data_IF_403292232507
#
_entry.id   IF_403292232507
#
_cell.length_a   1.000
_cell.length_b   1.000
_cell.length_c   1.000
_cell.angle_alpha   90.00
_cell.angle_beta   90.00
_cell.angle_gamma   90.00
#
_symmetry.space_group_name_H-M   'P 1'
#
loop_
_entity.id
_entity.type
_entity.pdbx_description
1 polymer ?
#
# COMPACT_ATOMS: atom_id res chain seq x y z
N UNK A 1 -4.71 4.17 25.80
CA UNK A 1 -4.97 4.31 24.73
C UNK A 1 -4.45 3.39 23.67
N UNK A 2 -5.03 2.13 23.49
CA UNK A 2 -4.58 0.97 23.27
C UNK A 2 -4.41 0.77 21.75
N UNK A 3 -3.20 0.77 21.53
CA UNK A 3 -3.06 0.98 20.06
C UNK A 3 -2.96 -0.24 19.12
N UNK A 4 -3.57 0.07 18.41
CA UNK A 4 -5.01 -1.03 17.20
C UNK A 4 -3.72 -1.07 16.42
N UNK A 5 -2.82 -2.56 16.54
CA UNK A 5 -1.82 -3.05 15.61
C UNK A 5 -2.88 -3.84 14.35
N UNK A 6 -3.93 -2.86 13.22
CA UNK A 6 -4.44 -3.44 12.24
C UNK A 6 -3.33 -3.94 11.50
N UNK A 7 -2.50 -4.64 11.04
CA UNK A 7 -1.82 -5.40 10.47
C UNK A 7 -2.98 -6.26 9.35
N UNK A 8 -2.45 -5.79 8.30
CA UNK A 8 -3.32 -6.99 7.27
C UNK A 8 -2.62 -7.44 5.92
N UNK A 9 -2.60 -8.51 5.60
CA UNK A 9 -1.79 -9.53 4.90
C UNK A 9 -2.47 -9.38 3.79
N UNK A 10 -1.73 -9.93 2.32
CA UNK A 10 -1.39 -9.71 1.13
C UNK A 10 -2.91 -9.08 0.88
N UNK A 11 -3.64 -10.29 0.74
CA UNK A 11 -4.85 -10.38 0.46
C UNK A 11 -6.13 -9.34 0.88
N UNK A 12 -6.15 -8.98 2.40
CA UNK A 12 -6.81 -7.97 3.00
C UNK A 12 -5.93 -6.81 2.71
N UNK A 13 -4.71 -6.29 2.62
CA UNK A 13 -4.89 -5.22 1.93
C UNK A 13 -4.98 -5.00 0.57
N UNK A 14 -5.33 -5.94 -0.37
CA UNK A 14 -5.65 -5.77 -1.41
C UNK A 14 -7.39 -5.30 -1.88
N UNK A 15 -7.59 -6.10 -0.51
CA UNK A 15 -9.31 -5.74 -0.16
C UNK A 15 -9.50 -4.47 0.17
N UNK A 16 -8.64 -4.19 0.84
CA UNK A 16 -8.59 -2.54 1.67
C UNK A 16 -8.27 -1.57 0.65
N UNK A 17 -7.75 -1.80 -0.59
CA UNK A 17 -7.05 -1.07 -0.91
C UNK A 17 -7.70 -0.99 -2.84
N UNK A 18 -9.22 -2.33 -2.37
CA UNK A 18 -9.19 -2.70 -3.88
C UNK A 18 -8.86 -2.83 -4.88
N UNK A 19 -7.61 -3.34 -4.77
CA UNK A 19 -6.89 -3.93 -5.48
C UNK A 19 -6.86 -5.32 -6.03
N UNK A 20 -6.77 -6.07 -6.81
CA UNK A 20 -6.28 -7.38 -7.52
C UNK A 20 -5.01 -7.81 -6.29
N UNK A 21 -5.05 -8.99 -5.59
CA UNK A 21 -3.96 -9.39 -4.99
C UNK A 21 -2.80 -9.73 -6.07
N UNK A 22 -3.53 -10.16 -7.17
CA UNK A 22 -2.06 -10.42 -7.87
C UNK A 22 -0.90 -8.97 -8.54
N UNK A 23 -1.87 -7.64 -8.45
CA UNK A 23 -0.95 -6.33 -8.09
C UNK A 23 -0.07 -6.19 -6.96
N UNK A 24 -0.84 -6.67 -5.76
CA UNK A 24 0.10 -6.77 -4.56
C UNK A 24 1.30 -7.35 -5.04
N UNK A 25 0.52 -8.68 -5.29
CA UNK A 25 1.85 -9.66 -5.61
C UNK A 25 2.98 -9.45 -6.49
N UNK A 26 2.90 -8.72 -7.93
CA UNK A 26 3.95 -8.29 -8.42
C UNK A 26 4.35 -6.52 -8.13
N UNK A 27 3.65 -6.08 -7.08
CA UNK A 27 4.43 -5.01 -6.41
C UNK A 27 5.16 -5.39 -5.48
N UNK A 28 5.24 -5.99 -4.81
CA UNK A 28 6.45 -6.89 -3.76
C UNK A 28 7.32 -7.34 -4.87
N UNK A 29 7.51 -7.54 -6.13
CA UNK A 29 9.11 -8.01 -6.91
C UNK A 29 9.10 -7.09 -7.57
N UNK A 30 8.44 -5.68 -7.59
CA UNK A 30 8.85 -4.78 -8.95
C UNK A 30 9.39 -4.12 -7.52
N UNK A 31 8.70 -3.78 -6.13
CA UNK A 31 9.25 -2.69 -5.41
C UNK A 31 8.06 -1.39 -5.80
N UNK A 32 7.23 -1.35 -6.60
CA UNK A 32 6.23 -0.48 -7.02
C UNK A 32 4.71 -0.63 -7.25
N UNK A 33 3.81 -0.19 -6.31
CA UNK A 33 2.16 -0.53 -6.77
C UNK A 33 1.73 0.50 -7.39
N UNK A 34 0.88 0.40 -8.60
CA UNK A 34 0.54 1.41 -9.05
C UNK A 34 1.38 2.48 -9.29
N UNK A 35 2.56 2.42 -9.71
CA UNK A 35 3.78 3.27 -10.16
C UNK A 35 4.16 4.25 -9.15
N UNK A 36 3.92 3.84 -7.93
CA UNK A 36 4.63 4.76 -6.62
C UNK A 36 5.41 3.39 -6.00
N UNK A 37 5.92 3.63 -5.01
CA UNK A 37 6.88 2.94 -4.23
C UNK A 37 5.62 2.18 -3.23
N UNK A 38 6.05 0.87 -3.06
CA UNK A 38 4.86 -0.13 -2.44
C UNK A 38 4.78 0.14 -0.75
N UNK A 39 3.86 0.24 -0.34
CA UNK A 39 3.25 0.09 1.38
C UNK A 39 4.30 -0.56 1.73
N UNK A 40 4.75 0.43 3.02
CA UNK A 40 5.46 0.05 4.32
C UNK A 40 5.02 -1.53 4.23
N UNK A 41 6.19 -2.53 4.17
CA UNK A 41 5.15 -3.59 4.51
C UNK A 41 6.23 -4.18 5.93
N UNK A 42 5.87 -5.01 6.90
CA UNK A 42 6.74 -5.89 8.07
C UNK A 42 6.83 -6.85 7.54
N UNK A 43 8.43 -7.50 7.23
CA UNK A 43 8.48 -9.24 6.93
C UNK A 43 8.39 -9.95 8.21
N UNK A 44 7.59 -10.90 8.54
CA UNK A 44 8.14 -11.35 9.59
C UNK A 44 8.02 -12.56 9.14
N UNK A 45 9.53 -13.36 8.80
CA UNK A 45 10.03 -14.56 8.78
C UNK A 45 9.32 -14.83 7.16
N UNK A 46 8.50 -15.69 6.82
CA UNK A 46 7.87 -15.89 5.49
C UNK A 46 6.62 -15.40 5.30
N UNK A 47 5.85 -14.64 6.15
CA UNK A 47 4.94 -13.97 6.45
C UNK A 47 5.21 -11.97 5.98
N UNK A 48 4.37 -11.89 5.24
CA UNK A 48 4.60 -10.07 5.12
C UNK A 48 3.29 -9.39 5.06
N UNK A 49 3.05 -8.70 6.73
CA UNK A 49 2.29 -7.97 6.64
C UNK A 49 2.34 -6.44 6.45
N UNK A 50 1.23 -5.59 6.35
CA UNK A 50 0.86 -4.42 5.86
C UNK A 50 0.42 -3.40 7.10
N UNK A 51 1.07 -2.50 7.71
CA UNK A 51 -0.22 -1.91 8.67
C UNK A 51 -0.99 -1.12 8.25
N UNK A 52 -1.95 -0.54 8.93
CA UNK A 52 -2.89 -0.39 8.78
C UNK A 52 -2.67 1.57 8.30
N UNK A 53 -1.75 1.59 9.19
CA UNK A 53 -1.23 2.92 9.04
C UNK A 53 -0.45 3.81 8.03
N UNK A 54 0.45 2.43 7.51
CA UNK A 54 0.59 2.50 6.56
C UNK A 54 0.26 2.49 4.99
N UNK A 55 -0.70 1.63 4.90
CA UNK A 55 -1.31 1.81 3.55
C UNK A 55 -2.20 2.90 3.76
N UNK A 56 -2.50 3.37 4.74
CA UNK A 56 -3.36 4.66 4.66
C UNK A 56 -2.28 6.06 4.44
N UNK A 57 -1.21 6.01 5.21
CA UNK A 57 -0.13 6.89 4.66
C UNK A 57 0.14 7.01 2.84
N UNK A 58 0.39 5.56 2.38
CA UNK A 58 0.21 5.44 1.30
C UNK A 58 -0.56 5.53 0.03
N UNK A 59 -1.91 5.33 0.94
CA UNK A 59 -3.24 5.73 0.16
C UNK A 59 -3.15 7.21 -0.20
N UNK A 60 -2.89 8.50 1.14
CA UNK A 60 -2.56 9.41 1.22
C UNK A 60 -1.74 10.36 0.01
N UNK A 61 -0.47 9.50 -0.24
CA UNK A 61 0.30 9.67 -1.79
C UNK A 61 -0.67 9.89 -3.20
N UNK A 62 -1.68 9.04 -2.73
CA UNK A 62 -2.57 8.90 -3.66
C UNK A 62 -3.86 10.21 -3.64
N UNK A 63 -3.32 11.21 -2.69
CA UNK A 63 -4.55 12.34 -2.59
C UNK A 63 -4.34 13.54 -3.24
N UNK A 64 -5.20 13.82 -4.10
CA UNK A 64 -4.97 14.74 -4.57
C UNK A 64 -4.13 15.71 -6.02
N UNK A 65 -3.68 15.11 -6.49
CA UNK A 65 -3.57 15.70 -7.88
C UNK A 65 -4.15 16.51 -8.48
N UNK A 66 -4.66 17.95 -7.61
CA UNK A 66 -5.90 18.78 -8.31
C UNK A 66 -5.49 20.01 -8.98
N UNK A 67 -3.88 19.49 -9.65
CA UNK A 67 -3.75 20.61 -10.65
C UNK A 67 -2.77 19.93 -12.19
N UNK A 68 -3.79 20.05 -13.19
CA UNK A 68 -3.34 19.40 -14.30
C UNK A 68 -1.50 20.12 -14.18
N UNK A 69 -0.77 19.70 -14.34
CA UNK A 69 0.95 20.08 -14.99
C UNK A 69 0.82 19.90 -16.16
N UNK A 70 0.27 20.56 -16.75
CA UNK A 70 0.40 21.84 -17.87
C UNK A 70 1.55 22.82 -17.60
N UNK A 71 2.62 22.55 -17.92
CA UNK A 71 4.15 23.35 -17.53
C UNK A 71 4.91 22.74 -18.60
N UNK A 72 5.62 23.43 -19.77
CA UNK A 72 5.61 24.41 -20.57
C UNK A 72 6.47 24.29 -21.58
#
# INVERSE_FOLDING_TARGET
MPQISEQFDTNEAAAYLRFKPATLRNARHTGRLAGVTAPRYKKLGSTVRYERQALDEWMAQFKEQTSTGAAA
#
